data_IF_636688312703
#
_entry.id   IF_636688312703
#
_cell.length_a   1.000
_cell.length_b   1.000
_cell.length_c   1.000
_cell.angle_alpha   90.00
_cell.angle_beta   90.00
_cell.angle_gamma   90.00
#
_symmetry.space_group_name_H-M   'P 1'
#
loop_
_entity.id
_entity.type
_entity.pdbx_description
1 polymer ?
#
# COMPACT_ATOMS: atom_id res chain seq x y z
N UNK A 1 5.45 12.39 14.69
CA UNK A 1 4.50 11.39 13.77
C UNK A 1 5.07 10.63 13.13
N UNK A 2 4.49 9.19 13.54
CA UNK A 2 5.46 7.79 13.42
C UNK A 2 5.21 7.36 11.87
N UNK A 3 5.86 7.03 11.40
CA UNK A 3 5.43 6.67 9.90
C UNK A 3 6.20 5.27 9.23
N UNK A 4 5.22 4.17 9.35
CA UNK A 4 5.84 3.23 8.28
C UNK A 4 5.50 3.47 7.33
N UNK A 5 6.79 2.92 6.57
CA UNK A 5 6.81 2.74 4.82
C UNK A 5 6.99 0.91 4.65
N UNK A 6 6.25 0.39 4.13
CA UNK A 6 5.50 -0.65 3.94
C UNK A 6 6.12 -1.75 3.03
N UNK A 7 7.03 -2.70 3.10
CA UNK A 7 7.90 -3.40 2.64
C UNK A 7 7.06 -4.60 2.23
N UNK A 8 6.98 -4.67 0.83
CA UNK A 8 5.74 -5.72 0.58
C UNK A 8 6.40 -6.68 -0.47
N UNK A 9 7.55 -6.09 -1.32
CA UNK A 9 8.77 -6.83 -1.91
C UNK A 9 8.44 -6.42 -3.34
N UNK A 10 7.76 -4.73 -3.20
CA UNK A 10 7.62 -4.21 -4.63
C UNK A 10 7.65 -2.74 -4.11
N UNK A 11 7.97 -2.08 -5.23
CA UNK A 11 8.35 -0.80 -5.14
C UNK A 11 9.95 -0.21 -4.85
N UNK A 12 10.16 1.36 -5.20
CA UNK A 12 10.96 1.60 -4.50
C UNK A 12 11.38 2.20 -3.26
N UNK A 13 11.74 1.46 -1.74
CA UNK A 13 11.61 1.92 -0.91
C UNK A 13 12.73 3.13 -0.78
N UNK A 14 13.68 3.11 -1.63
CA UNK A 14 14.88 3.99 -1.33
C UNK A 14 14.98 5.52 -1.47
N UNK A 15 14.12 5.60 -2.72
CA UNK A 15 13.50 6.92 -3.45
C UNK A 15 12.44 7.65 -2.27
N UNK A 16 11.09 6.70 -1.97
CA UNK A 16 10.52 6.86 -0.50
C UNK A 16 11.15 7.48 0.37
N UNK A 17 11.81 6.81 1.34
CA UNK A 17 12.65 6.91 2.38
C UNK A 17 13.34 8.46 2.21
N UNK A 18 14.04 8.38 0.91
CA UNK A 18 15.11 9.79 0.73
C UNK A 18 13.75 10.84 0.31
N UNK A 19 12.68 11.14 -0.31
CA UNK A 19 11.84 11.83 -0.35
C UNK A 19 11.30 12.43 1.09
N UNK A 20 11.08 11.07 1.70
CA UNK A 20 10.43 11.48 3.39
C UNK A 20 11.73 12.07 4.38
N UNK A 21 12.72 11.87 3.85
CA UNK A 21 14.40 12.79 4.62
C UNK A 21 14.00 14.29 4.35
N UNK A 22 14.38 14.49 2.95
CA UNK A 22 13.83 15.84 2.53
C UNK A 22 13.15 16.76 2.76
N UNK A 23 11.81 16.23 3.19
CA UNK A 23 10.79 16.79 3.75
C UNK A 23 10.75 17.01 5.53
N UNK A 24 11.76 16.66 5.95
CA UNK A 24 12.10 16.36 7.74
C UNK A 24 11.19 15.23 8.33
N UNK A 25 10.89 14.31 7.43
CA UNK A 25 9.83 12.78 8.16
C UNK A 25 10.63 11.73 7.91
N UNK A 26 10.84 11.13 9.03
CA UNK A 26 11.91 10.02 9.15
C UNK A 26 10.70 8.56 8.83
N UNK A 27 10.82 7.79 8.41
CA UNK A 27 10.08 6.36 8.17
C UNK A 27 10.88 5.06 8.82
N UNK A 28 10.34 4.39 9.07
CA UNK A 28 10.93 2.74 9.55
C UNK A 28 9.90 1.86 8.52
N UNK A 29 10.95 1.33 7.81
CA UNK A 29 10.30 -0.16 6.98
C UNK A 29 9.42 -0.83 7.72
N UNK A 30 8.43 -1.35 7.50
CA UNK A 30 8.09 -2.98 7.73
C UNK A 30 7.71 -3.60 6.91
N UNK A 31 8.20 -4.73 7.48
CA UNK A 31 7.81 -5.96 6.22
C UNK A 31 7.22 -7.00 6.37
N UNK A 32 6.59 -7.08 7.87
CA UNK A 32 5.66 -7.80 8.56
C UNK A 32 4.50 -6.97 8.28
N UNK A 33 3.05 -7.45 8.37
CA UNK A 33 2.14 -6.92 8.94
C UNK A 33 1.80 -7.03 10.46
N UNK A 34 2.04 -8.21 11.04
CA UNK A 34 1.83 -7.76 12.56
C UNK A 34 2.24 -6.67 13.02
N UNK A 35 3.90 -6.37 12.45
CA UNK A 35 4.13 -4.94 13.08
C UNK A 35 3.86 -3.29 12.56
N UNK A 36 2.35 -3.47 11.90
CA UNK A 36 2.11 -2.36 11.36
C UNK A 36 1.59 -1.57 12.84
N UNK A 37 1.24 -2.42 13.93
CA UNK A 37 0.41 -1.49 14.49
C UNK A 37 1.39 -0.55 15.31
N UNK A 38 1.05 0.68 16.05
CA UNK A 38 1.09 1.74 16.40
C UNK A 38 1.55 2.69 15.87
N UNK A 39 2.00 2.52 14.74
CA UNK A 39 2.12 3.52 13.80
C UNK A 39 0.95 5.09 13.68
N UNK A 40 1.65 5.99 13.49
CA UNK A 40 0.36 7.10 12.77
C UNK A 40 0.07 7.06 11.25
N UNK A 41 0.99 6.88 11.06
CA UNK A 41 0.62 6.97 9.08
C UNK A 41 1.62 5.33 8.84
N UNK A 42 0.70 5.09 7.60
CA UNK A 42 1.08 3.89 7.06
C UNK A 42 1.50 4.53 5.12
N UNK A 43 2.60 4.27 4.34
CA UNK A 43 2.74 4.89 3.07
C UNK A 43 2.74 3.20 2.50
N UNK A 44 2.09 3.08 1.30
CA UNK A 44 1.90 1.74 1.21
C UNK A 44 2.73 2.27 -0.70
N UNK A 45 3.55 2.11 -1.21
CA UNK A 45 4.13 2.30 -2.35
C UNK A 45 4.23 1.32 -3.21
N UNK A 46 4.54 1.10 -4.94
CA UNK A 46 4.42 -0.10 -5.54
C UNK A 46 4.22 0.05 -6.55
N UNK A 47 5.17 -0.23 -7.68
CA UNK A 47 5.11 -0.65 -8.82
C UNK A 47 5.36 -1.58 -9.01
N UNK A 48 4.67 -2.28 -10.61
CA UNK A 48 4.73 -3.64 -10.86
C UNK A 48 2.99 -3.32 -10.72
N UNK A 49 2.54 -4.91 -11.47
CA UNK A 49 0.96 -5.16 -11.59
C UNK A 49 0.15 -5.53 -10.10
N UNK A 50 -1.38 -5.22 -10.00
CA UNK A 50 -2.03 -5.09 -9.38
C UNK A 50 -2.00 -6.87 -8.85
N UNK A 51 -2.28 -8.24 -9.45
CA UNK A 51 -2.23 -9.13 -9.38
C UNK A 51 -0.87 -9.25 -8.29
N UNK A 52 0.07 -9.65 -8.56
CA UNK A 52 1.56 -9.78 -7.44
C UNK A 52 1.60 -8.86 -6.34
N UNK A 53 1.06 -7.47 -6.53
CA UNK A 53 1.09 -6.45 -4.99
C UNK A 53 0.14 -7.09 -4.51
N UNK A 54 -1.10 -7.83 -4.99
CA UNK A 54 -1.73 -8.13 -3.69
C UNK A 54 -1.43 -9.82 -3.27
N UNK A 55 -0.80 -10.43 -3.82
CA UNK A 55 0.04 -11.43 -3.36
C UNK A 55 0.89 -11.55 -2.47
N UNK A 56 1.50 -10.45 -2.76
CA UNK A 56 2.51 -10.42 -1.78
C UNK A 56 2.03 -9.25 -0.84
N UNK A 57 1.02 -8.72 -0.79
CA UNK A 57 0.63 -8.32 0.70
C UNK A 57 0.02 -9.08 1.52
N UNK A 58 -1.09 -10.27 0.84
CA UNK A 58 -1.32 -11.32 1.32
C UNK A 58 0.00 -12.42 2.09
N UNK A 59 0.70 -12.70 1.40
CA UNK A 59 1.68 -13.75 2.43
C UNK A 59 2.55 -12.72 3.30
N UNK A 60 2.23 -11.69 3.64
CA UNK A 60 3.38 -11.15 4.66
C UNK A 60 1.91 -9.86 5.50
N UNK A 61 1.02 -10.92 5.78
CA UNK A 61 -0.35 -10.47 6.17
C UNK A 61 -0.84 -8.92 6.62
N UNK A 62 -0.39 -8.22 5.34
CA UNK A 62 -0.34 -6.53 4.92
C UNK A 62 -2.23 -6.35 5.03
N UNK A 63 -2.68 -7.01 3.66
CA UNK A 63 -3.84 -7.37 3.60
C UNK A 63 -5.40 -7.16 4.68
N UNK A 64 -5.05 -7.60 5.73
CA UNK A 64 -5.73 -7.38 6.74
C UNK A 64 -5.21 -6.49 7.90
N UNK A 65 -3.76 -6.51 8.04
CA UNK A 65 -3.07 -5.03 8.97
C UNK A 65 -3.37 -3.60 8.34
N UNK A 66 -3.38 -3.33 7.23
CA UNK A 66 -4.01 -2.37 6.06
C UNK A 66 -5.11 -2.12 6.79
N UNK A 67 -6.15 -3.26 6.41
CA UNK A 67 -7.45 -2.86 7.01
C UNK A 67 -7.89 -2.23 8.15
N UNK A 68 -7.15 -3.38 9.28
CA UNK A 68 -7.06 -2.90 10.40
C UNK A 68 -6.51 -1.46 10.96
N UNK A 69 -5.66 -1.29 10.29
CA UNK A 69 -5.17 0.13 10.72
C UNK A 69 -6.11 1.17 10.15
N UNK A 70 -6.21 1.10 8.93
CA UNK A 70 -7.08 2.25 8.56
C UNK A 70 -8.95 2.45 9.19
N UNK A 71 -9.06 1.31 9.92
CA UNK A 71 -10.12 0.98 10.85
C UNK A 71 -10.01 1.81 11.81
N UNK A 72 -9.12 1.52 12.43
CA UNK A 72 -8.53 2.52 13.90
C UNK A 72 -8.21 3.55 13.86
N UNK A 73 -8.44 4.08 12.44
CA UNK A 73 -7.99 5.69 12.79
C UNK A 73 -6.23 6.32 12.17
N UNK A 74 -6.01 5.20 11.21
CA UNK A 74 -4.48 5.55 10.90
C UNK A 74 -4.17 5.85 9.85
N UNK A 75 -3.34 7.00 9.21
CA UNK A 75 -3.74 7.53 8.02
C UNK A 75 -2.98 6.93 7.40
N UNK A 76 -3.07 6.64 5.99
CA UNK A 76 -2.89 5.72 4.90
C UNK A 76 -2.83 6.50 3.40
N UNK A 77 -1.12 6.52 3.04
CA UNK A 77 -0.90 7.04 2.04
C UNK A 77 -0.64 5.96 1.05
N UNK A 78 -1.26 5.62 -0.63
CA UNK A 78 -1.16 5.24 -1.38
C UNK A 78 -0.45 5.50 -2.57
N UNK A 79 0.67 5.20 -3.04
CA UNK A 79 1.53 5.46 -4.04
C UNK A 79 1.76 4.91 -5.34
N UNK A 80 1.17 5.59 -6.10
CA UNK A 80 1.25 4.00 -7.63
C UNK A 80 0.52 2.97 -7.81
N UNK A 81 1.29 2.35 -7.89
CA UNK A 81 0.11 0.96 -7.28
C UNK A 81 -0.02 0.56 -5.88
N UNK A 82 0.22 0.97 -5.12
CA UNK A 82 -0.80 1.05 -3.90
C UNK A 82 -1.23 1.53 -3.88
N UNK A 83 -1.57 3.24 -4.12
CA UNK A 83 -3.13 3.64 -4.72
C UNK A 83 -4.20 2.89 -4.70
N UNK A 84 -3.56 1.93 -6.48
CA UNK A 84 -4.69 1.02 -6.96
C UNK A 84 -5.01 -0.36 -5.87
N UNK A 85 -4.35 -0.69 -5.81
CA UNK A 85 -4.66 -1.73 -4.45
C UNK A 85 -5.14 -1.35 -3.32
N UNK A 86 -6.10 -0.09 -3.40
CA UNK A 86 -6.86 0.70 -2.11
C UNK A 86 -8.40 0.36 -2.46
N UNK A 87 -8.41 0.21 -3.93
CA UNK A 87 -9.45 -0.33 -4.44
C UNK A 87 -10.27 -1.83 -4.21
N UNK A 88 -11.06 -1.80 -4.99
CA UNK A 88 -11.86 -3.38 -4.19
C UNK A 88 -11.42 -4.12 -5.46
N UNK A 89 -10.99 -3.97 -6.47
CA UNK A 89 -10.50 -4.52 -7.88
C UNK A 89 -9.62 -3.68 -9.00
N UNK A 90 -9.40 -4.57 -9.97
CA UNK A 90 -8.93 -3.96 -11.12
C UNK A 90 -8.75 -4.65 -12.32
N UNK A 91 -9.10 -3.78 -13.04
CA UNK A 91 -9.48 -4.40 -14.83
C UNK A 91 -7.93 -5.05 -15.38
N UNK A 92 -6.66 -5.02 -14.83
CA UNK A 92 -5.71 -5.58 -15.55
C UNK A 92 -5.35 -6.46 -14.34
N UNK A 93 -6.60 -7.29 -13.18
CA UNK A 93 -6.46 -8.40 -12.56
C UNK A 93 -7.58 -8.82 -12.46
N UNK A 94 -8.43 -9.68 -12.97
CA UNK A 94 -9.57 -10.22 -13.51
C UNK A 94 -9.92 -11.13 -12.35
N UNK A 95 -10.69 -10.98 -11.25
CA UNK A 95 -10.81 -11.97 -10.33
C UNK A 95 -9.82 -11.55 -8.70
N UNK A 96 -8.72 -10.61 -8.77
CA UNK A 96 -8.22 -10.51 -7.90
C UNK A 96 -8.72 -9.48 -6.98
N UNK A 97 -9.03 -9.83 -5.20
CA UNK A 97 -9.51 -8.47 -4.74
C UNK A 97 -8.18 -7.51 -4.32
N UNK A 98 -8.85 -6.42 -4.39
CA UNK A 98 -7.82 -6.14 -3.94
C UNK A 98 -8.19 -5.20 -2.13
N UNK A 99 -7.50 -4.39 -1.49
CA UNK A 99 -7.49 -4.07 -0.33
C UNK A 99 -8.92 -3.73 0.31
N UNK A 100 -10.14 -2.60 -0.88
CA UNK A 100 -11.10 -2.94 -0.26
C UNK A 100 -11.26 -1.43 0.72
N UNK A 101 -10.08 -0.48 0.37
CA UNK A 101 -10.15 0.46 1.34
C UNK A 101 -11.77 1.76 1.03
N UNK A 102 -11.33 1.60 -0.49
CA UNK A 102 -12.20 2.38 -0.99
C UNK A 102 -13.24 1.71 -2.11
N UNK A 103 -14.78 1.98 -2.43
CA UNK A 103 -15.40 1.02 -3.23
C UNK A 103 -15.04 1.71 -4.80
N UNK A 104 -14.76 0.58 -5.70
CA UNK A 104 -14.74 0.66 -7.15
C UNK A 104 -14.16 -0.13 -7.42
N UNK A 105 -13.73 -0.07 -8.93
CA UNK A 105 -12.48 -0.64 -9.53
C UNK A 105 -11.65 0.09 -10.57
N UNK A 106 -10.45 -0.15 -10.31
CA UNK A 106 -9.45 0.50 -11.13
C UNK A 106 -9.81 0.32 -12.77
N UNK A 107 -9.85 0.96 -13.94
CA UNK A 107 -10.06 0.78 -15.06
C UNK A 107 -8.96 1.69 -15.68
N UNK A 108 -8.50 1.02 -16.80
CA UNK A 108 -8.09 0.99 -17.63
C UNK A 108 -8.32 2.51 -18.67
N UNK A 109 -7.91 3.52 -18.77
CA UNK A 109 -8.27 4.65 -19.99
C UNK A 109 -8.75 3.93 -20.97
N UNK A 110 -9.83 4.31 -21.79
CA UNK A 110 -10.10 4.33 -22.75
C UNK A 110 -9.20 4.40 -24.40
N UNK A 111 -8.70 3.95 -25.46
CA UNK A 111 -8.09 3.99 -26.05
C UNK A 111 -8.83 5.59 -26.99
N UNK A 112 -7.69 6.01 -27.75
CA UNK A 112 -7.90 7.67 -28.08
C UNK A 112 -8.38 8.45 -27.30
#
# INVERSE_FOLDING_TARGET
MSVALIDYNMGNLGSVAKALEFVGASARVVADGRKLNGFDCCILPGVGNFGDGMENLRQRGFDRAIREFVASGGYLLGICLGMQMLFEESEEAPGVAGLGVFPGKVLRFPDG
#
